data_IF_048501139604
#
_entry.id   IF_048501139604
#
_cell.length_a   1.000
_cell.length_b   1.000
_cell.length_c   1.000
_cell.angle_alpha   90.00
_cell.angle_beta   90.00
_cell.angle_gamma   90.00
#
_symmetry.space_group_name_H-M   'P 1'
#
loop_
_entity.id
_entity.type
_entity.pdbx_description
1 polymer ?
#
# COMPACT_ATOMS: atom_id res chain seq x y z
N UNK A 1 27.05 -14.33 72.63
CA UNK A 1 25.83 -14.53 72.04
C UNK A 1 25.57 -13.92 71.24
N UNK A 2 26.08 -14.26 69.55
CA UNK A 2 25.75 -13.53 68.43
C UNK A 2 24.90 -13.92 67.34
N UNK A 3 23.97 -14.70 68.11
CA UNK A 3 22.71 -15.40 67.72
C UNK A 3 21.41 -14.76 66.87
N UNK A 4 21.32 -13.38 67.75
CA UNK A 4 20.23 -12.31 67.37
C UNK A 4 20.70 -11.67 65.67
N UNK A 5 21.69 -11.55 65.37
CA UNK A 5 22.21 -11.01 64.04
C UNK A 5 22.11 -11.44 62.75
N UNK A 6 22.70 -13.38 63.32
CA UNK A 6 22.35 -13.80 62.04
C UNK A 6 21.21 -14.15 61.49
N UNK A 7 20.13 -13.98 62.45
CA UNK A 7 18.58 -14.11 61.86
C UNK A 7 17.86 -13.01 61.35
N UNK A 8 18.72 -11.96 61.95
CA UNK A 8 18.18 -11.12 61.00
C UNK A 8 18.40 -10.68 59.33
N UNK A 9 19.44 -11.24 59.33
CA UNK A 9 20.07 -11.25 57.99
C UNK A 9 19.87 -12.18 56.89
N UNK A 10 18.97 -13.63 57.61
CA UNK A 10 18.08 -14.44 56.62
C UNK A 10 16.94 -14.06 56.47
N UNK A 11 16.65 -13.30 57.46
CA UNK A 11 15.33 -13.07 56.98
C UNK A 11 15.43 -11.59 56.04
N UNK A 12 15.95 -11.15 55.56
CA UNK A 12 16.24 -9.65 54.59
C UNK A 12 16.27 -10.56 53.73
N UNK A 13 17.36 -11.41 53.42
CA UNK A 13 17.25 -12.23 51.73
C UNK A 13 16.59 -13.22 51.62
N UNK A 14 15.38 -13.89 52.18
CA UNK A 14 14.27 -14.31 52.10
C UNK A 14 13.51 -13.24 51.51
N UNK A 15 12.93 -11.88 52.02
CA UNK A 15 12.48 -11.20 51.45
C UNK A 15 12.09 -10.71 49.75
N UNK A 16 13.84 -10.90 49.88
CA UNK A 16 14.44 -10.39 48.05
C UNK A 16 13.88 -11.71 47.21
N UNK A 17 14.29 -12.75 47.94
CA UNK A 17 13.95 -13.91 47.02
C UNK A 17 12.49 -14.05 46.56
N UNK A 18 11.13 -13.75 47.27
CA UNK A 18 9.82 -13.73 46.79
C UNK A 18 9.54 -12.66 46.17
N UNK A 19 10.34 -11.41 45.49
CA UNK A 19 9.67 -10.35 44.70
C UNK A 19 9.98 -11.02 43.25
N UNK A 20 10.98 -11.75 43.03
CA UNK A 20 11.78 -12.45 41.80
C UNK A 20 10.51 -13.53 41.02
N UNK A 21 9.50 -14.08 41.48
CA UNK A 21 8.52 -14.84 40.85
C UNK A 21 6.75 -14.20 40.94
N UNK A 22 6.79 -12.83 40.84
CA UNK A 22 5.38 -12.15 41.16
C UNK A 22 4.66 -11.77 39.55
N UNK A 23 5.35 -11.53 38.93
CA UNK A 23 5.35 -10.89 37.66
C UNK A 23 4.97 -10.86 36.34
N UNK A 24 4.16 -12.77 36.15
CA UNK A 24 3.71 -12.92 34.85
C UNK A 24 2.00 -12.14 35.04
N UNK A 25 2.77 -10.87 34.54
CA UNK A 25 1.58 -9.83 34.45
C UNK A 25 0.65 -10.74 32.98
N UNK A 26 -0.47 -10.75 33.05
CA UNK A 26 -1.66 -11.12 32.19
C UNK A 26 -1.62 -10.64 31.04
N UNK A 27 -0.78 -10.61 30.06
CA UNK A 27 -0.89 -9.54 28.70
C UNK A 27 -2.32 -9.76 28.40
N UNK A 28 -2.39 -8.00 28.96
CA UNK A 28 -4.21 -7.54 28.73
C UNK A 28 -4.26 -7.86 27.27
N UNK A 29 -4.83 -8.25 26.46
CA UNK A 29 -5.03 -8.01 25.11
C UNK A 29 -5.20 -6.66 24.64
N UNK A 30 -4.32 -6.70 23.29
CA UNK A 30 -3.63 -5.48 22.88
C UNK A 30 -5.33 -4.62 22.46
N UNK A 31 -6.22 -4.65 22.43
CA UNK A 31 -7.37 -4.02 22.39
C UNK A 31 -8.01 -3.19 23.47
N UNK A 32 -7.43 -3.92 24.82
CA UNK A 32 -8.14 -3.00 26.12
C UNK A 32 -6.96 -2.31 26.03
N UNK A 33 -5.90 -1.59 25.76
CA UNK A 33 -5.00 -0.51 25.57
C UNK A 33 -5.76 0.95 25.00
N UNK A 34 -6.64 0.30 24.19
CA UNK A 34 -7.20 1.30 23.41
C UNK A 34 -8.46 2.25 24.21
N UNK A 35 -7.64 3.47 24.48
CA UNK A 35 -8.68 4.34 26.10
C UNK A 35 -9.30 5.58 25.22
N UNK A 36 -9.38 5.70 23.75
CA UNK A 36 -10.32 6.34 23.34
C UNK A 36 -11.16 7.47 24.03
N UNK A 37 -9.71 8.02 24.39
CA UNK A 37 -9.66 9.34 24.70
C UNK A 37 -10.41 10.33 24.09
N UNK A 38 -10.77 11.46 24.07
CA UNK A 38 -11.16 12.80 23.46
C UNK A 38 -9.69 13.85 23.48
N UNK A 39 -8.28 13.34 23.54
CA UNK A 39 -7.20 13.74 23.82
C UNK A 39 -6.63 14.17 22.15
N UNK A 40 -5.69 14.62 21.74
CA UNK A 40 -4.83 14.53 20.63
C UNK A 40 -4.60 12.99 20.26
N UNK A 41 -5.34 12.16 19.43
CA UNK A 41 -4.94 11.13 18.00
C UNK A 41 -3.73 11.32 17.63
N UNK A 42 -2.53 10.76 17.86
CA UNK A 42 -1.22 10.33 16.76
C UNK A 42 -1.52 9.74 15.74
N UNK A 43 -2.62 9.66 15.27
CA UNK A 43 -3.42 9.19 13.93
C UNK A 43 -4.26 10.40 13.28
N UNK A 44 -4.25 11.65 14.06
CA UNK A 44 -4.83 12.84 13.61
C UNK A 44 -4.42 13.99 13.54
N UNK A 45 -3.98 14.68 12.24
CA UNK A 45 -3.37 16.12 12.07
C UNK A 45 -4.08 16.98 11.36
N UNK A 46 -4.66 18.31 12.09
CA UNK A 46 -5.03 19.40 11.41
C UNK A 46 -4.14 19.93 10.52
N UNK A 47 -4.64 20.50 9.22
CA UNK A 47 -4.14 21.37 8.12
C UNK A 47 -4.71 22.55 7.53
N UNK A 48 -4.29 23.84 7.86
CA UNK A 48 -4.57 24.94 7.06
C UNK A 48 -4.68 25.09 5.66
N UNK A 49 -5.36 24.02 5.08
CA UNK A 49 -5.19 23.76 3.79
C UNK A 49 -6.76 22.84 3.44
N UNK A 50 -7.33 22.93 2.26
CA UNK A 50 -8.43 22.53 1.57
C UNK A 50 -8.75 21.10 2.16
N UNK A 51 -9.46 20.19 1.83
CA UNK A 51 -9.76 18.98 1.70
C UNK A 51 -8.88 17.78 0.92
N UNK A 52 -9.33 18.84 -0.33
CA UNK A 52 -8.42 18.21 -1.45
C UNK A 52 -7.11 18.50 -1.61
N UNK A 53 -6.42 19.46 -0.67
CA UNK A 53 -4.88 20.14 -1.08
C UNK A 53 -4.45 18.95 -0.10
N UNK A 54 -4.80 18.99 1.02
CA UNK A 54 -4.22 18.00 2.16
C UNK A 54 -4.22 16.78 1.49
N UNK A 55 -4.90 16.03 0.85
CA UNK A 55 -5.02 14.70 0.58
C UNK A 55 -3.72 15.07 -0.90
N UNK A 56 -3.86 15.77 -1.45
CA UNK A 56 -2.85 15.63 -2.59
C UNK A 56 -1.62 15.85 -2.12
N UNK A 57 -1.32 16.57 -1.10
CA UNK A 57 -0.18 16.53 0.08
C UNK A 57 -0.14 14.69 0.69
N UNK A 58 -0.62 14.61 1.12
CA UNK A 58 -0.81 12.90 1.28
C UNK A 58 0.29 12.02 0.63
N UNK A 59 -0.55 12.51 -0.47
CA UNK A 59 0.10 11.36 -1.97
C UNK A 59 1.04 11.78 -2.54
N UNK A 60 1.30 12.93 -2.49
CA UNK A 60 2.80 13.47 -2.93
C UNK A 60 3.89 13.19 -1.64
N UNK A 61 3.65 13.00 -0.47
CA UNK A 61 4.56 12.73 0.30
C UNK A 61 4.93 11.17 -0.04
N UNK A 62 3.80 10.27 -0.14
CA UNK A 62 3.39 8.65 0.03
C UNK A 62 4.71 8.45 -1.20
N UNK A 63 4.46 8.83 -2.21
CA UNK A 63 4.98 8.87 -3.79
C UNK A 63 6.42 8.76 -3.56
N UNK A 64 6.82 10.30 -2.27
CA UNK A 64 7.93 10.73 -2.47
C UNK A 64 8.93 9.47 -1.72
N UNK A 65 8.01 8.76 -0.83
CA UNK A 65 8.65 7.71 -0.10
C UNK A 65 8.62 6.34 -0.58
N UNK A 66 8.39 6.19 -2.29
CA UNK A 66 8.16 5.64 -2.87
C UNK A 66 7.05 4.27 -2.58
N UNK A 67 6.11 4.73 -2.23
CA UNK A 67 4.81 3.72 -2.09
C UNK A 67 4.04 4.27 -3.45
N UNK A 68 3.54 2.89 -3.34
CA UNK A 68 2.48 2.93 -4.95
C UNK A 68 0.89 3.30 -4.46
N UNK A 69 0.61 4.74 -4.94
CA UNK A 69 -0.61 5.05 -4.04
C UNK A 69 -1.66 5.31 -5.26
N UNK A 70 -3.38 5.28 -4.63
CA UNK A 70 -4.57 4.67 -5.54
C UNK A 70 -5.36 5.60 -4.92
N UNK A 71 -5.91 6.70 -5.26
CA UNK A 71 -7.01 7.48 -4.93
C UNK A 71 -8.36 7.06 -5.71
N UNK A 72 -9.70 6.53 -5.04
CA UNK A 72 -10.59 6.64 -5.01
C UNK A 72 -11.45 7.66 -5.10
N UNK A 73 -11.34 8.54 -4.40
CA UNK A 73 -11.99 9.58 -3.87
C UNK A 73 -10.97 10.85 -3.92
N UNK A 74 -10.96 12.37 -4.12
CA UNK A 74 -10.48 13.48 -3.63
C UNK A 74 -9.87 13.52 -2.58
N UNK A 75 -10.79 12.86 -1.42
CA UNK A 75 -10.84 13.05 0.07
C UNK A 75 -10.35 11.97 0.67
N UNK A 76 -9.58 10.64 -0.05
CA UNK A 76 -9.09 10.09 0.22
C UNK A 76 -7.47 8.76 -0.35
N UNK A 77 -6.43 8.78 0.14
CA UNK A 77 -5.57 8.15 -0.27
C UNK A 77 -5.07 7.05 0.49
N UNK A 78 -5.09 5.87 -0.27
CA UNK A 78 -4.54 4.56 0.11
C UNK A 78 -3.23 4.38 -0.87
N UNK A 79 -1.96 3.94 -0.13
CA UNK A 79 -0.84 3.28 0.00
C UNK A 79 -0.34 2.02 0.07
N UNK A 80 0.46 1.70 -0.69
CA UNK A 80 1.20 0.52 -0.78
C UNK A 80 2.62 0.27 -0.74
N UNK A 81 3.27 -0.37 0.11
CA UNK A 81 4.98 -0.66 -0.19
C UNK A 81 5.46 -2.12 0.17
N UNK A 82 6.05 -2.67 -0.67
CA UNK A 82 6.64 -3.84 0.15
C UNK A 82 7.71 -4.07 0.19
N UNK A 83 8.29 -4.69 1.87
CA UNK A 83 9.52 -4.78 1.71
C UNK A 83 9.81 -6.49 1.74
N UNK A 84 10.90 -6.72 1.94
CA UNK A 84 11.54 -8.29 1.73
C UNK A 84 13.00 -7.95 2.39
N UNK A 85 13.07 -8.04 3.90
CA UNK A 85 13.88 -7.80 5.17
C UNK A 85 15.05 -9.36 4.84
N UNK A 86 14.51 -10.05 4.23
CA UNK A 86 15.07 -11.54 4.13
C UNK A 86 14.23 -12.73 3.34
N UNK A 87 15.18 -13.33 2.66
CA UNK A 87 14.17 -13.91 1.40
C UNK A 87 13.12 -14.70 1.38
N UNK A 88 13.09 -15.07 2.61
CA UNK A 88 11.45 -16.06 2.94
C UNK A 88 11.07 -15.17 4.22
N UNK A 89 10.81 -13.66 4.24
CA UNK A 89 10.27 -12.73 4.88
C UNK A 89 9.74 -11.80 3.42
N UNK A 90 8.30 -11.36 3.67
CA UNK A 90 7.65 -10.00 2.83
C UNK A 90 7.08 -9.47 3.90
N UNK A 91 7.25 -8.17 3.96
CA UNK A 91 5.95 -7.07 5.04
C UNK A 91 5.78 -6.16 3.68
N UNK A 92 4.51 -5.75 3.80
CA UNK A 92 3.61 -4.95 3.34
C UNK A 92 3.07 -3.84 4.62
N UNK A 93 3.13 -2.68 3.86
CA UNK A 93 2.25 -1.57 5.01
C UNK A 93 2.13 -0.86 3.48
N UNK A 94 0.59 -0.59 4.84
CA UNK A 94 -0.52 -0.22 3.91
C UNK A 94 -0.90 0.67 4.34
N UNK A 95 -0.89 1.91 3.91
CA UNK A 95 -1.27 3.07 4.23
C UNK A 95 -3.07 3.44 3.46
N UNK A 96 -3.86 4.23 4.48
CA UNK A 96 -5.39 4.67 4.78
C UNK A 96 -5.59 6.13 5.16
N UNK A 97 -5.39 7.19 4.42
CA UNK A 97 -5.50 8.58 4.52
C UNK A 97 -6.97 8.41 4.33
N UNK A 98 -7.66 9.25 5.07
CA UNK A 98 -8.93 10.21 5.04
C UNK A 98 -8.80 11.56 5.18
N UNK A 99 -9.08 12.52 4.77
CA UNK A 99 -8.74 14.28 5.09
C UNK A 99 -10.38 14.37 4.67
N UNK A 100 -10.52 14.87 5.94
CA UNK A 100 -11.94 15.56 6.27
C UNK A 100 -12.01 17.25 6.50
N UNK A 101 -13.04 18.11 5.84
CA UNK A 101 -13.37 19.40 6.84
C UNK A 101 -13.05 19.53 8.22
N UNK A 102 -12.38 20.65 8.30
CA UNK A 102 -12.01 20.99 9.53
C UNK A 102 -13.39 21.94 10.37
N UNK A 103 -13.36 22.09 11.67
CA UNK A 103 -14.60 22.39 12.48
C UNK A 103 -15.12 23.82 12.27
N UNK A 104 -14.36 24.69 11.53
CA UNK A 104 -14.91 26.00 11.28
C UNK A 104 -14.24 27.08 10.08
N UNK A 105 -14.02 26.15 9.25
CA UNK A 105 -13.25 27.28 8.30
C UNK A 105 -13.01 26.33 6.69
N UNK A 106 -13.62 26.43 5.55
CA UNK A 106 -13.38 26.07 4.44
C UNK A 106 -11.89 25.96 3.64
N UNK A 107 -10.78 26.31 4.51
CA UNK A 107 -9.56 26.19 4.17
C UNK A 107 -8.91 25.33 5.37
N UNK A 108 -9.83 24.70 6.29
CA UNK A 108 -8.76 23.99 7.02
C UNK A 108 -9.59 22.60 6.88
N UNK A 109 -8.98 21.31 7.46
CA UNK A 109 -9.20 20.29 6.95
C UNK A 109 -8.15 19.11 8.06
N UNK A 110 -8.60 18.02 8.08
CA UNK A 110 -8.26 17.02 9.56
C UNK A 110 -7.92 15.95 8.62
N UNK A 111 -6.34 15.32 8.65
CA UNK A 111 -5.70 14.07 8.14
C UNK A 111 -6.13 13.08 9.07
N UNK A 112 -6.88 11.98 9.07
CA UNK A 112 -6.64 10.76 9.74
C UNK A 112 -5.99 10.03 8.65
N UNK A 113 -5.19 9.30 9.44
CA UNK A 113 -3.84 8.33 8.66
C UNK A 113 -4.03 7.22 9.48
N UNK A 114 -4.17 5.79 9.01
CA UNK A 114 -4.21 4.62 9.26
C UNK A 114 -2.71 3.66 8.57
N UNK A 115 -1.86 3.19 8.98
CA UNK A 115 -0.96 2.36 8.42
C UNK A 115 -0.74 1.08 8.97
N UNK A 116 -1.10 -0.21 8.07
CA UNK A 116 -1.10 -1.30 8.81
C UNK A 116 0.08 -2.10 8.17
N UNK A 117 0.82 -2.71 8.74
CA UNK A 117 1.83 -3.44 8.50
C UNK A 117 0.94 -5.18 8.44
N UNK A 118 1.77 -5.62 7.41
CA UNK A 118 1.28 -7.47 7.00
C UNK A 118 2.66 -7.89 6.92
N UNK A 119 3.04 -8.52 8.27
CA UNK A 119 4.19 -9.92 7.03
C UNK A 119 3.17 -11.11 7.23
N UNK A 120 4.38 -11.84 6.03
CA UNK A 120 4.29 -13.32 5.40
C UNK A 120 6.10 -13.77 5.52
N UNK A 121 5.08 -15.11 5.67
CA UNK A 121 6.58 -16.01 5.24
C UNK A 121 6.66 -16.99 4.44
N UNK A 122 7.36 -17.36 3.88
CA UNK A 122 7.29 -18.65 3.08
C UNK A 122 7.41 -20.36 4.06
N UNK A 123 6.20 -20.53 3.69
CA UNK A 123 5.58 -22.05 4.24
C UNK A 123 6.18 -23.02 3.36
N UNK A 124 6.87 -24.04 3.99
CA UNK A 124 7.05 -25.01 2.59
C UNK A 124 6.49 -26.28 3.46
N UNK A 125 5.87 -27.18 2.93
CA UNK A 125 5.53 -28.34 3.12
C UNK A 125 5.56 -29.35 2.07
N UNK A 126 6.43 -30.64 2.80
CA UNK A 126 6.31 -31.51 1.75
C UNK A 126 5.49 -32.58 1.91
N UNK A 127 4.71 -32.64 0.88
CA UNK A 127 3.91 -33.36 0.60
C UNK A 127 4.06 -34.81 -0.06
N UNK A 128 3.85 -35.89 0.42
CA UNK A 128 4.16 -37.30 0.17
C UNK A 128 2.83 -38.18 -0.56
N UNK A 129 3.39 -38.54 -1.76
CA UNK A 129 2.34 -39.20 -2.60
C UNK A 129 2.65 -40.77 -2.00
N UNK A 130 1.72 -41.81 -1.29
CA UNK A 130 1.48 -42.89 -0.98
C UNK A 130 0.95 -43.94 -2.41
N UNK A 131 2.05 -44.38 -3.41
CA UNK A 131 0.65 -45.31 -4.51
C UNK A 131 0.69 -46.65 -3.52
N UNK A 132 -0.81 -46.93 -3.10
CA UNK A 132 -1.23 -48.10 -3.15
C UNK A 132 -1.48 -49.37 -3.76
N UNK A 133 0.02 -50.23 -3.90
CA UNK A 133 -0.39 -51.19 -5.19
C UNK A 133 -1.49 -52.72 -4.22
N UNK A 134 -2.69 -52.21 -4.24
CA UNK A 134 -3.79 -53.84 -3.96
C UNK A 134 -2.78 -55.31 -4.25
N UNK A 135 -2.63 -56.41 -3.46
CA UNK A 135 -2.24 -57.30 -3.74
C UNK A 135 -0.72 -57.74 -2.86
N UNK A 136 0.47 -56.16 -3.31
CA UNK A 136 1.88 -57.02 -2.17
C UNK A 136 2.46 -55.68 -1.94
N UNK A 137 1.69 -54.79 -1.27
CA UNK A 137 2.25 -53.64 -0.23
C UNK A 137 2.51 -52.57 -0.82
N UNK A 138 2.14 -51.30 0.50
CA UNK A 138 2.48 -50.17 -0.51
C UNK A 138 3.47 -49.52 -0.64
N UNK A 139 4.22 -49.14 -1.81
CA UNK A 139 5.65 -48.93 -1.89
C UNK A 139 5.76 -47.01 -1.93
N UNK A 140 6.01 -46.61 -0.71
CA UNK A 140 6.31 -44.87 -0.78
C UNK A 140 7.77 -44.68 -1.28
N UNK A 141 7.64 -43.84 -2.61
CA UNK A 141 8.66 -43.29 -3.29
C UNK A 141 8.59 -41.96 -2.86
N UNK A 142 9.32 -41.48 -2.27
CA UNK A 142 9.46 -39.94 -1.35
C UNK A 142 8.78 -38.82 -2.45
N UNK A 143 8.71 -39.11 -3.31
CA UNK A 143 8.14 -37.58 -4.14
C UNK A 143 7.80 -36.12 -3.38
N UNK A 144 9.29 -35.53 -3.16
CA UNK A 144 9.10 -34.28 -2.74
C UNK A 144 8.87 -33.15 -3.09
N UNK A 145 7.27 -33.20 -3.37
CA UNK A 145 6.86 -31.53 -3.56
C UNK A 145 7.08 -31.28 -2.69
N UNK A 146 7.76 -30.16 -3.01
CA UNK A 146 7.82 -28.40 -2.03
C UNK A 146 7.00 -27.77 -2.48
N UNK A 147 5.46 -27.21 -1.72
CA UNK A 147 4.79 -26.12 -2.43
C UNK A 147 5.08 -24.92 -1.35
N UNK A 148 5.61 -23.99 -1.98
CA UNK A 148 6.50 -22.73 -1.33
C UNK A 148 4.85 -21.70 -1.40
N UNK A 149 4.64 -21.33 0.00
CA UNK A 149 3.57 -20.56 -0.05
C UNK A 149 3.46 -19.34 0.84
N UNK A 150 3.23 -18.41 0.41
CA UNK A 150 3.33 -17.18 1.52
C UNK A 150 1.44 -17.32 2.45
N UNK A 151 2.19 -17.33 3.37
CA UNK A 151 1.35 -17.52 4.83
C UNK A 151 1.21 -15.88 5.70
N UNK A 152 -0.13 -15.21 5.32
CA UNK A 152 0.12 -13.95 6.47
C UNK A 152 0.27 -14.65 7.89
N UNK A 153 1.06 -14.00 8.47
CA UNK A 153 1.62 -14.70 9.64
C UNK A 153 1.41 -13.14 11.23
N UNK A 154 1.51 -11.88 10.30
CA UNK A 154 1.23 -10.88 11.61
C UNK A 154 -0.02 -10.13 10.63
N UNK A 155 -0.12 -9.42 11.23
CA UNK A 155 -1.33 -7.68 10.70
C UNK A 155 -1.39 -6.69 11.87
N UNK A 156 -0.54 -6.09 12.10
CA UNK A 156 -0.71 -4.86 13.05
C UNK A 156 -0.71 -3.26 12.40
N UNK A 157 -1.22 -3.02 13.40
CA UNK A 157 -1.33 -0.93 13.23
C UNK A 157 0.41 -0.74 13.22
N UNK A 158 0.98 0.17 12.16
CA UNK A 158 1.96 0.76 12.53
C UNK A 158 2.28 1.65 14.06
N UNK A 159 3.25 1.45 15.16
CA UNK A 159 2.54 1.90 16.14
C UNK A 159 3.47 3.31 16.12
N UNK A 160 2.19 3.81 17.10
CA UNK A 160 1.85 5.66 16.73
C UNK A 160 3.49 6.13 17.88
N UNK A 161 3.63 7.67 17.09
CA UNK A 161 5.49 8.12 17.87
C UNK A 161 5.57 8.77 16.57
N UNK A 162 6.89 9.00 16.12
CA UNK A 162 7.78 9.74 15.49
C UNK A 162 7.49 9.04 13.73
N UNK A 163 6.62 8.31 13.75
CA UNK A 163 6.09 7.28 12.18
C UNK A 163 5.13 8.40 11.52
N UNK A 164 4.09 8.58 12.36
CA UNK A 164 2.99 9.30 11.91
C UNK A 164 3.46 10.93 11.74
N UNK A 165 4.10 11.52 12.90
CA UNK A 165 4.97 12.60 13.15
C UNK A 165 5.79 13.15 12.03
N UNK A 166 6.66 11.98 11.50
CA UNK A 166 7.61 12.20 10.37
C UNK A 166 6.55 12.59 8.90
N UNK A 167 5.53 11.55 8.65
CA UNK A 167 4.63 12.14 7.86
C UNK A 167 3.84 12.81 7.78
N UNK A 168 2.96 13.52 8.68
CA UNK A 168 2.15 14.76 9.09
C UNK A 168 3.57 16.07 8.99
N UNK A 169 4.18 15.73 9.02
CA UNK A 169 5.38 16.78 8.48
C UNK A 169 5.64 16.84 7.32
N UNK A 170 5.78 16.12 6.34
CA UNK A 170 5.99 15.64 4.99
C UNK A 170 5.14 16.19 4.36
N UNK A 171 3.55 16.03 4.87
CA UNK A 171 2.32 16.25 4.15
C UNK A 171 2.56 17.95 4.45
N UNK A 172 3.01 18.42 5.17
CA UNK A 172 2.89 20.01 5.53
C UNK A 172 3.89 20.68 4.51
N UNK A 173 5.30 20.27 4.54
CA UNK A 173 6.64 20.39 4.25
C UNK A 173 5.17 20.37 2.18
N UNK A 174 5.09 19.13 1.63
CA UNK A 174 4.28 19.71 0.42
C UNK A 174 3.23 20.16 -0.14
N UNK A 175 2.26 21.15 1.04
CA UNK A 175 1.38 22.13 1.51
C UNK A 175 2.16 23.51 1.23
N UNK A 176 3.13 23.64 1.11
CA UNK A 176 3.88 24.98 1.47
C UNK A 176 4.50 25.39 0.22
N UNK A 177 4.96 24.01 0.00
CA UNK A 177 6.66 24.22 -1.59
C UNK A 177 6.07 23.79 -2.48
N UNK A 178 4.69 23.19 -3.17
CA UNK A 178 4.27 22.92 -4.05
C UNK A 178 3.20 23.88 -4.47
N UNK A 179 3.57 24.55 -5.19
CA UNK A 179 3.07 25.64 -6.45
C UNK A 179 1.34 25.07 -6.99
N UNK A 180 0.26 25.75 -6.20
CA UNK A 180 -0.60 25.17 -6.51
C UNK A 180 -1.37 26.34 -7.79
N UNK A 181 -0.83 24.83 -8.82
CA UNK A 181 -2.08 25.40 -10.09
C UNK A 181 -3.10 25.36 -9.54
N UNK A 182 -3.76 26.69 -9.64
CA UNK A 182 -5.09 27.25 -9.79
C UNK A 182 -5.46 26.50 -11.02
N UNK A 183 -6.24 26.44 -11.14
CA UNK A 183 -7.01 25.95 -12.21
C UNK A 183 -7.12 27.57 -13.05
N UNK A 184 -6.26 27.70 -14.36
CA UNK A 184 -6.59 29.15 -14.90
C UNK A 184 -8.06 29.22 -15.46
N UNK A 185 -8.85 29.85 -14.23
CA UNK A 185 -10.48 30.28 -15.06
C UNK A 185 -10.45 30.78 -15.82
N UNK A 186 -10.96 30.24 -16.44
CA UNK A 186 -11.66 29.99 -18.48
C UNK A 186 -11.78 31.37 -18.81
N UNK A 187 -12.04 32.57 -18.01
CA UNK A 187 -12.36 33.81 -18.27
C UNK A 187 -11.25 34.24 -18.76
N UNK A 188 -11.25 34.49 -20.27
CA UNK A 188 -10.31 34.49 -21.51
C UNK A 188 -9.11 34.84 -21.49
N UNK A 189 -8.32 33.54 -22.20
CA UNK A 189 -7.31 33.25 -22.62
C UNK A 189 -6.14 34.42 -23.05
N UNK A 190 -6.16 35.51 -23.20
CA UNK A 190 -5.10 36.97 -23.68
C UNK A 190 -4.33 36.19 -24.42
N UNK A 191 -4.55 35.84 -25.47
CA UNK A 191 -2.74 35.26 -26.09
C UNK A 191 -2.33 36.49 -26.67
N UNK A 192 -1.85 37.05 -26.16
CA UNK A 192 -0.76 38.43 -26.61
C UNK A 192 0.30 37.33 -27.09
N UNK A 193 0.55 37.17 -28.61
CA UNK A 193 1.70 36.70 -29.59
C UNK A 193 2.88 37.58 -29.76
N UNK A 194 3.85 36.87 -28.57
CA UNK A 194 5.36 37.38 -28.61
C UNK A 194 5.83 38.20 -29.86
N UNK A 195 6.13 39.62 -29.53
CA UNK A 195 6.75 40.16 -30.91
C UNK A 195 7.81 38.97 -31.38
N UNK A 196 7.54 39.08 -32.76
CA UNK A 196 8.80 38.01 -33.52
C UNK A 196 10.00 38.69 -32.71
N UNK A 197 10.84 37.51 -32.61
CA UNK A 197 11.88 38.17 -32.01
C UNK A 197 12.73 38.47 -33.18
N UNK A 198 13.90 39.78 -32.65
CA UNK A 198 14.55 39.92 -33.13
C UNK A 198 15.43 39.35 -34.30
N UNK A 199 16.13 38.88 -34.81
CA UNK A 199 16.63 38.14 -35.61
C UNK A 199 17.83 38.56 -35.59
N UNK A 200 18.57 38.39 -34.42
CA UNK A 200 20.07 38.99 -34.33
C UNK A 200 21.06 38.34 -35.04
N UNK A 201 21.08 39.34 -35.90
CA UNK A 201 22.18 39.18 -37.03
C UNK A 201 23.44 38.97 -36.36
N UNK A 202 24.05 37.75 -36.20
CA UNK A 202 25.13 36.98 -35.58
C UNK A 202 25.54 37.39 -37.45
N UNK A 203 26.90 38.09 -36.59
CA UNK A 203 27.79 38.15 -38.28
C UNK A 203 27.97 36.83 -38.53
N UNK A 204 27.87 36.52 -39.99
CA UNK A 204 28.23 35.16 -40.91
C UNK A 204 29.26 34.95 -40.50
N UNK A 205 29.50 33.28 -40.28
CA UNK A 205 30.06 32.51 -40.56
C UNK A 205 29.28 31.92 -41.19
N UNK A 206 29.73 31.75 -42.78
CA UNK A 206 29.58 31.17 -44.01
C UNK A 206 29.92 29.92 -43.66
N UNK A 207 28.77 28.88 -43.93
CA UNK A 207 29.12 27.50 -43.62
C UNK A 207 29.42 27.26 -45.20
N UNK A 208 30.74 26.56 -45.39
CA UNK A 208 30.59 25.96 -46.37
C UNK A 208 29.80 24.79 -46.74
N UNK A 209 29.16 24.85 -48.13
CA UNK A 209 28.22 23.51 -48.11
C UNK A 209 28.84 22.06 -48.25
N UNK A 210 28.83 21.21 -47.48
CA UNK A 210 29.22 19.79 -47.28
C UNK A 210 27.65 19.52 -47.95
N UNK A 211 28.40 18.97 -49.34
CA UNK A 211 27.22 18.01 -50.16
C UNK A 211 27.39 16.62 -49.80
N UNK A 212 26.11 16.40 -48.63
CA UNK A 212 25.63 15.05 -48.65
C UNK A 212 25.31 14.73 -50.28
N UNK A 213 26.06 14.07 -50.38
CA UNK A 213 25.10 13.06 -51.92
C UNK A 213 24.08 11.97 -50.87
N UNK A 214 22.33 12.18 -51.90
CA UNK A 214 21.93 11.22 -50.97
C UNK A 214 22.03 9.82 -51.87
N UNK A 215 21.89 8.90 -51.45
CA UNK A 215 21.57 7.72 -51.97
C UNK A 215 20.01 6.96 -52.35
N UNK A 216 19.93 7.17 -53.66
CA UNK A 216 18.14 6.59 -54.28
C UNK A 216 17.97 5.36 -53.30
N UNK A 217 16.81 5.35 -53.39
CA UNK A 217 15.96 4.23 -53.34
C UNK A 217 16.40 2.66 -52.97
N UNK A 218 15.20 2.55 -52.03
CA UNK A 218 14.53 1.27 -51.85
C UNK A 218 13.48 1.24 -51.09
N UNK A 219 12.51 1.39 -51.45
CA UNK A 219 11.31 0.91 -50.88
C UNK A 219 11.01 -0.63 -50.95
N UNK A 220 11.01 -0.98 -49.82
CA UNK A 220 10.59 -1.99 -49.50
C UNK A 220 9.47 -1.45 -48.52
N UNK A 221 8.08 -2.39 -48.71
CA UNK A 221 6.66 -1.86 -48.27
C UNK A 221 7.03 -2.92 -46.52
N UNK A 222 6.79 -2.14 -45.22
CA UNK A 222 6.64 -3.15 -44.46
C UNK A 222 5.49 -3.15 -44.01
N UNK A 223 4.27 -4.31 -44.40
CA UNK A 223 3.28 -4.70 -44.12
C UNK A 223 2.66 -4.64 -42.43
N UNK A 224 1.52 -4.18 -42.42
CA UNK A 224 0.92 -4.01 -40.84
C UNK A 224 0.84 -5.60 -40.38
N UNK A 225 1.39 -5.93 -39.24
CA UNK A 225 0.87 -7.27 -38.54
C UNK A 225 -0.91 -7.24 -38.14
N UNK A 226 -1.47 -7.87 -38.67
CA UNK A 226 -2.79 -8.32 -38.58
C UNK A 226 -2.72 -9.26 -37.68
N UNK A 227 -2.81 -8.88 -36.19
CA UNK A 227 -2.24 -9.65 -35.27
C UNK A 227 -3.97 -9.11 -34.08
N UNK A 228 -4.25 -7.97 -34.47
CA UNK A 228 -5.47 -7.66 -33.34
C UNK A 228 -6.31 -8.12 -33.80
N UNK A 229 -6.89 -8.50 -34.65
CA UNK A 229 -8.21 -8.90 -35.30
C UNK A 229 -8.46 -10.09 -34.86
N UNK A 230 -7.57 -11.17 -34.68
CA UNK A 230 -8.26 -12.33 -34.22
C UNK A 230 -8.30 -12.68 -32.61
N UNK A 231 -8.03 -11.83 -31.56
CA UNK A 231 -8.26 -11.79 -30.44
C UNK A 231 -9.63 -11.62 -30.09
N UNK A 232 -10.25 -10.81 -30.53
CA UNK A 232 -11.39 -10.10 -30.90
C UNK A 232 -12.20 -11.33 -31.38
N UNK A 233 -12.58 -12.42 -32.15
CA UNK A 233 -13.12 -13.26 -32.56
C UNK A 233 -12.90 -14.40 -31.49
N UNK A 234 -11.62 -14.97 -30.79
CA UNK A 234 -11.91 -15.92 -29.68
C UNK A 234 -12.15 -15.44 -28.38
N UNK A 235 -12.42 -14.19 -28.21
CA UNK A 235 -13.37 -13.90 -26.85
C UNK A 235 -14.66 -13.84 -27.26
N UNK A 236 -15.28 -13.98 -28.59
CA UNK A 236 -16.96 -14.30 -28.36
C UNK A 236 -17.13 -15.82 -28.46
N UNK A 237 -15.90 -16.93 -29.01
CA UNK A 237 -16.24 -18.10 -28.72
C UNK A 237 -16.59 -18.72 -28.04
N UNK A 238 -15.99 -18.45 -26.65
CA UNK A 238 -16.13 -18.71 -25.32
C UNK A 238 -17.24 -17.91 -24.45
N UNK A 239 -18.01 -17.28 -25.25
CA UNK A 239 -19.08 -17.02 -23.75
C UNK A 239 -20.34 -17.44 -24.55
N UNK A 240 -20.47 -18.85 -25.52
CA UNK A 240 -21.04 -19.20 -26.06
C UNK A 240 -21.77 -20.61 -25.85
N UNK A 241 -21.58 -21.12 -24.37
CA UNK A 241 -21.91 -22.83 -23.86
C UNK A 241 -22.58 -22.13 -22.56
N UNK A 242 -24.09 -22.64 -22.77
CA UNK A 242 -25.07 -21.87 -21.78
C UNK A 242 -24.92 -22.73 -20.87
N UNK A 243 -25.18 -22.17 -19.81
CA UNK A 243 -25.40 -23.05 -18.08
C UNK A 243 -26.51 -23.70 -18.19
N UNK A 244 -26.72 -25.16 -17.67
CA UNK A 244 -27.88 -26.35 -17.48
C UNK A 244 -28.34 -25.79 -16.46
N UNK A 245 -29.88 -25.22 -16.61
CA UNK A 245 -31.21 -25.26 -15.88
C UNK A 245 -30.96 -25.40 -13.87
N UNK A 246 -31.23 -24.50 -13.50
CA UNK A 246 -32.03 -24.68 -12.28
C UNK A 246 -33.20 -24.24 -12.46
N UNK A 247 -33.66 -25.01 -11.99
CA UNK A 247 -35.64 -25.16 -11.51
C UNK A 247 -35.88 -24.17 -10.63
N UNK A 248 -36.86 -23.30 -10.71
CA UNK A 248 -37.94 -22.48 -9.60
C UNK A 248 -38.35 -23.71 -9.23
N UNK A 249 -38.88 -23.24 -8.05
CA UNK A 249 -39.77 -23.77 -7.19
C UNK A 249 -39.74 -23.18 -6.26
N UNK A 250 -41.14 -22.21 -5.65
CA UNK A 250 -41.69 -21.47 -4.50
C UNK A 250 -43.43 -21.27 -4.97
N UNK A 251 -44.30 -21.99 -4.73
CA UNK A 251 -44.47 -21.11 -3.17
C UNK A 251 -45.60 -22.59 -2.21
N UNK A 252 -45.38 -22.98 -0.78
CA UNK A 252 -46.68 -22.10 -0.25
C UNK A 252 -46.37 -21.96 1.44
N UNK A 253 -46.54 -21.05 1.64
CA UNK A 253 -46.69 -20.80 3.25
C UNK A 253 -48.55 -20.25 3.23
N UNK A 254 -48.87 -21.36 3.90
CA UNK A 254 -50.22 -20.94 4.78
C UNK A 254 -50.68 -21.70 6.08
N UNK A 255 -50.93 -20.95 6.93
CA UNK A 255 -51.94 -20.97 8.12
C UNK A 255 -51.24 -21.70 9.31
N UNK A 256 -51.67 -20.94 10.25
CA UNK A 256 -51.80 -20.92 11.86
C UNK A 256 -51.23 -21.80 12.71
N UNK A 257 -50.64 -21.84 13.61
CA UNK A 257 -51.39 -21.70 14.97
C UNK A 257 -50.99 -20.93 15.87
#
# INVERSE_FOLDING_TARGET
MPISSLRLAVVSLGLLALAACGGRAATTPTYQQELFNSGTSPFAHNFDATVNATCEAARRALLSQGFLTTMAQPDTVDATKNFQPTADTHVVVSFHVVCTPGENTANQSIAYVNAVQDGYTLKKSDTSASVGLSVLGSLSLPIRSNSDAMVKISSETVPAGKFYDRFFNLMGHYLRTVPRSSPVAADEIDSKPLAPSLIVTSPELTPTPIVVEAPAAAATAIQAPEAAAETKRQAQAAAASDPVAASAAEPASAVVH
#
